data_IF_836969634467
#
_entry.id   IF_836969634467
#
_cell.length_a   1.000
_cell.length_b   1.000
_cell.length_c   1.000
_cell.angle_alpha   90.00
_cell.angle_beta   90.00
_cell.angle_gamma   90.00
#
_symmetry.space_group_name_H-M   'P 1'
#
loop_
_entity.id
_entity.type
_entity.pdbx_description
1 polymer ?
#
# COMPACT_ATOMS: atom_id res chain seq x y z
N UNK A 1 8.62 11.19 4.39
CA UNK A 1 7.34 11.03 4.70
C UNK A 1 6.64 11.07 2.70
N UNK A 2 5.96 10.14 2.01
CA UNK A 2 5.25 9.70 1.44
C UNK A 2 4.10 9.46 1.40
N UNK A 3 3.28 10.30 0.64
CA UNK A 3 1.45 9.93 0.29
C UNK A 3 1.25 9.43 -0.88
N UNK A 4 0.31 8.62 -1.23
CA UNK A 4 -0.42 8.16 -2.41
C UNK A 4 -2.06 8.28 -1.76
N UNK A 5 -2.96 8.73 -2.95
CA UNK A 5 -4.13 9.04 -2.65
C UNK A 5 -5.12 8.29 -3.76
N UNK A 6 -6.27 7.87 -3.32
CA UNK A 6 -6.98 6.93 -4.22
C UNK A 6 -8.46 7.74 -4.18
N UNK A 7 -9.24 6.95 -5.66
CA UNK A 7 -10.68 7.55 -5.59
C UNK A 7 -11.03 5.90 -5.80
N UNK A 8 -12.07 5.90 -4.70
CA UNK A 8 -13.00 4.48 -5.21
C UNK A 8 -14.24 4.91 -5.11
N UNK A 9 -14.67 4.77 -6.14
CA UNK A 9 -16.15 5.12 -6.08
C UNK A 9 -16.24 6.51 -5.60
N UNK A 10 -17.31 7.01 -4.83
CA UNK A 10 -17.30 8.69 -3.90
C UNK A 10 -16.31 8.44 -2.91
N UNK A 11 -15.50 7.87 -2.57
CA UNK A 11 -14.32 7.67 -1.21
C UNK A 11 -13.13 8.06 -2.15
N UNK A 12 -12.36 9.05 -0.92
CA UNK A 12 -11.06 8.99 -1.17
C UNK A 12 -10.49 9.07 -0.16
N UNK A 13 -9.69 7.80 -0.52
CA UNK A 13 -8.56 7.23 0.23
C UNK A 13 -7.02 8.03 0.53
N UNK A 14 -6.84 8.36 1.52
CA UNK A 14 -5.23 8.73 1.50
C UNK A 14 -4.17 7.92 2.13
N UNK A 15 -3.17 7.39 1.68
CA UNK A 15 -1.82 6.38 2.40
C UNK A 15 -1.01 7.03 2.73
N UNK A 16 -0.38 6.91 3.57
CA UNK A 16 1.17 7.50 4.10
C UNK A 16 1.77 6.25 4.26
N UNK A 17 3.47 6.44 3.86
CA UNK A 17 4.31 5.81 3.61
C UNK A 17 5.46 7.01 4.92
N UNK A 18 5.58 6.32 5.89
CA UNK A 18 7.01 6.80 6.83
C UNK A 18 7.95 6.36 7.19
N UNK A 19 9.25 6.44 6.73
CA UNK A 19 10.10 5.73 6.95
C UNK A 19 10.58 5.96 8.62
N UNK A 20 10.22 4.47 9.05
CA UNK A 20 11.10 4.22 10.32
C UNK A 20 12.22 4.04 10.23
N UNK A 21 13.60 5.08 11.11
CA UNK A 21 14.58 5.50 11.10
C UNK A 21 15.30 3.88 11.60
N UNK A 22 14.78 3.64 12.73
CA UNK A 22 15.15 2.85 14.31
C UNK A 22 14.84 1.32 13.27
N UNK A 23 14.46 0.93 12.65
CA UNK A 23 14.17 -0.72 12.24
C UNK A 23 14.04 -0.45 10.59
N UNK A 24 14.98 0.38 10.01
CA UNK A 24 15.04 1.30 8.79
C UNK A 24 13.94 0.46 8.17
N UNK A 25 12.70 0.41 8.30
CA UNK A 25 11.21 -0.31 7.82
C UNK A 25 10.62 0.83 7.44
N UNK A 26 9.49 0.80 6.61
CA UNK A 26 8.17 2.02 6.32
C UNK A 26 7.18 1.39 7.01
N UNK A 27 6.65 2.49 7.48
CA UNK A 27 5.57 2.61 8.27
C UNK A 27 4.29 2.72 7.38
N UNK A 28 3.02 2.07 7.04
CA UNK A 28 2.18 2.48 6.50
C UNK A 28 0.93 2.69 6.89
N UNK A 29 0.63 3.83 6.72
CA UNK A 29 -1.28 4.06 7.43
C UNK A 29 -2.14 5.01 6.51
N UNK A 30 -3.18 4.56 6.81
CA UNK A 30 -4.91 5.17 6.35
C UNK A 30 -5.20 6.25 7.26
N UNK A 31 -5.15 7.70 7.08
CA UNK A 31 -5.62 8.60 8.68
C UNK A 31 -4.71 7.82 9.43
N UNK A 32 -5.70 7.77 10.79
CA UNK A 32 -4.80 7.32 12.21
C UNK A 32 -4.54 5.50 12.02
N UNK A 33 -5.29 5.09 11.12
CA UNK A 33 -5.07 3.51 11.49
C UNK A 33 -4.25 2.56 10.59
N UNK A 34 -3.47 1.72 11.24
CA UNK A 34 -3.07 0.86 10.32
C UNK A 34 -2.56 0.12 8.99
N UNK A 35 -2.16 0.31 8.15
CA UNK A 35 -2.35 -0.04 6.78
C UNK A 35 -1.23 -1.38 6.87
N UNK A 36 -2.25 -2.72 6.53
CA UNK A 36 -0.69 -3.69 5.80
C UNK A 36 -0.92 -3.12 4.10
N UNK A 37 0.47 -3.43 3.78
CA UNK A 37 0.83 -3.00 2.05
C UNK A 37 1.75 -4.42 1.71
N UNK A 38 1.19 -4.94 1.35
CA UNK A 38 1.24 -6.42 0.60
C UNK A 38 1.25 -6.62 -1.52
N UNK A 39 2.15 -7.47 -1.46
CA UNK A 39 2.60 -7.01 -3.50
C UNK A 39 1.38 -8.43 -4.03
N UNK A 40 1.51 -8.29 -5.37
CA UNK A 40 0.67 -9.74 -6.37
C UNK A 40 0.83 -9.29 -7.87
N UNK A 41 1.26 -10.57 -8.48
CA UNK A 41 1.71 -10.53 -10.05
C UNK A 41 0.69 -10.66 -10.58
N UNK A 42 -0.73 -11.00 -10.12
CA UNK A 42 -1.57 -11.41 -10.75
C UNK A 42 -3.20 -11.19 -9.84
N UNK A 43 -4.28 -11.16 -10.69
CA UNK A 43 -5.44 -11.10 -9.15
C UNK A 43 -5.70 -11.89 -8.62
N UNK A 44 -4.79 -13.14 -7.92
CA UNK A 44 -5.40 -13.79 -7.13
C UNK A 44 -3.91 -14.29 -6.29
N UNK A 45 -2.80 -14.31 -7.21
CA UNK A 45 -0.74 -14.49 -6.25
C UNK A 45 -0.18 -13.64 -5.68
N UNK A 46 -0.66 -13.67 -4.62
CA UNK A 46 0.71 -12.86 -3.37
C UNK A 46 1.91 -12.81 -3.73
N UNK A 47 3.12 -12.24 -4.13
CA UNK A 47 4.09 -12.54 -3.89
C UNK A 47 5.24 -11.68 -2.89
N UNK A 48 6.35 -12.04 -2.45
CA UNK A 48 7.40 -11.66 -1.71
C UNK A 48 8.40 -10.70 -2.60
N UNK A 49 8.44 -10.97 -4.20
CA UNK A 49 9.13 -9.94 -5.22
C UNK A 49 8.23 -8.53 -4.93
N UNK A 50 8.14 -7.76 -4.36
CA UNK A 50 7.55 -6.31 -4.71
C UNK A 50 8.13 -5.95 -5.92
N UNK A 51 9.69 -5.56 -6.55
CA UNK A 51 9.83 -5.74 -7.80
C UNK A 51 9.13 -5.63 -8.91
N UNK A 52 8.77 -7.56 -9.14
CA UNK A 52 7.97 -8.45 -10.10
C UNK A 52 6.92 -8.15 -9.63
N UNK A 53 5.94 -7.42 -8.83
CA UNK A 53 4.73 -7.24 -8.44
C UNK A 53 3.78 -6.36 -9.96
N UNK A 54 2.51 -6.57 -10.25
CA UNK A 54 1.93 -5.74 -11.36
C UNK A 54 1.23 -4.89 -10.13
N UNK A 55 0.80 -5.45 -9.01
CA UNK A 55 -0.48 -4.96 -8.37
C UNK A 55 0.36 -4.55 -6.71
N UNK A 56 0.00 -3.53 -6.08
CA UNK A 56 -0.03 -3.40 -4.74
C UNK A 56 -1.42 -3.63 -4.24
N UNK A 57 -1.39 -3.80 -2.82
CA UNK A 57 -2.70 -4.07 -1.93
C UNK A 57 -2.57 -3.23 -0.67
N UNK A 58 -3.24 -2.67 -0.59
CA UNK A 58 -3.75 -1.85 0.66
C UNK A 58 -5.10 -3.00 1.39
N UNK A 59 -4.30 -3.19 2.99
CA UNK A 59 -5.36 -3.81 3.91
C UNK A 59 -5.33 -2.84 5.03
N UNK A 60 -6.79 -2.33 5.64
CA UNK A 60 -7.01 -1.97 6.73
C UNK A 60 -8.45 -2.20 7.10
N UNK A 61 -8.78 -2.09 8.75
CA UNK A 61 -10.18 -2.77 9.29
C UNK A 61 -11.24 -1.86 8.21
N UNK A 62 -11.03 -0.83 7.82
CA UNK A 62 -12.27 -0.02 6.76
C UNK A 62 -12.01 -0.43 5.40
N UNK A 63 -10.82 -0.83 4.68
CA UNK A 63 -10.96 -0.98 2.90
C UNK A 63 -10.00 -2.28 2.93
N UNK A 64 -10.01 -3.04 2.22
CA UNK A 64 -9.36 -3.49 0.87
C UNK A 64 -9.77 -2.96 -0.19
N UNK A 65 -8.45 -3.20 -0.87
CA UNK A 65 -7.96 -3.01 -2.55
C UNK A 65 -6.56 -2.78 -3.03
N UNK A 66 -6.44 -3.14 -4.39
CA UNK A 66 -5.53 -3.30 -5.02
C UNK A 66 -5.42 -1.97 -5.80
N UNK A 67 -4.34 -1.98 -5.94
CA UNK A 67 -3.88 -0.67 -7.73
C UNK A 67 -3.06 -1.32 -8.41
N UNK A 68 -2.61 -0.57 -10.06
CA UNK A 68 -1.50 -1.13 -10.75
C UNK A 68 -0.53 -0.71 -9.44
N UNK A 69 1.13 -1.66 -9.44
CA UNK A 69 2.37 -0.79 -8.97
C UNK A 69 2.40 0.65 -8.92
N UNK A 70 2.93 0.71 -7.77
CA UNK A 70 2.95 2.16 -7.36
C UNK A 70 4.76 2.57 -7.70
N UNK A 71 4.89 3.85 -7.68
CA UNK A 71 6.23 3.85 -7.46
C UNK A 71 6.84 4.03 -5.49
N UNK A 72 8.41 4.02 -5.18
CA UNK A 72 8.47 3.49 -3.71
C UNK A 72 8.49 4.30 -3.23
N UNK A 73 7.91 3.74 -1.97
CA UNK A 73 8.40 2.68 -1.13
C UNK A 73 6.54 2.26 -1.08
N UNK A 74 6.02 2.13 -1.91
CA UNK A 74 4.47 1.15 -2.24
C UNK A 74 4.96 0.35 -3.48
N UNK A 75 6.13 -0.47 -3.60
CA UNK A 75 6.25 -1.36 -4.33
C UNK A 75 7.35 -2.22 -3.98
#
# INVERSE_FOLDING_TARGET
MQSASYQIGQKQYDFTAEYQADTQTWRYRHGDAPLAVYHRNGAFKQTGNAKRARYTCFQSAAAHFCARKLPAPFW
#
